data_IF_540721326785
#
_entry.id   IF_540721326785
#
_cell.length_a   1.000
_cell.length_b   1.000
_cell.length_c   1.000
_cell.angle_alpha   90.00
_cell.angle_beta   90.00
_cell.angle_gamma   90.00
#
_symmetry.space_group_name_H-M   'P 1'
#
loop_
_entity.id
_entity.type
_entity.pdbx_description
1 polymer ?
#
# COMPACT_ATOMS: atom_id res chain seq x y z
N UNK A 1 -10.02 7.02 2.78
CA UNK A 1 -9.92 6.37 1.50
C UNK A 1 -8.95 6.67 0.95
N UNK A 2 -7.94 6.16 0.44
CA UNK A 2 -6.42 6.48 -0.05
C UNK A 2 -5.89 5.51 -1.09
N UNK A 3 -5.04 6.09 -2.26
CA UNK A 3 -4.71 5.20 -3.20
C UNK A 3 -3.81 3.67 -2.53
N UNK A 4 -3.38 3.16 -3.42
CA UNK A 4 -1.68 2.13 -3.27
C UNK A 4 -1.07 2.64 -3.21
N UNK A 5 0.34 2.16 -2.35
CA UNK A 5 1.13 3.00 -2.45
C UNK A 5 2.16 2.54 -3.54
N UNK A 6 3.20 2.99 -3.72
CA UNK A 6 4.05 3.37 -5.38
C UNK A 6 4.23 1.64 -5.87
N UNK A 7 3.96 1.42 -6.96
CA UNK A 7 4.15 0.03 -7.45
C UNK A 7 4.81 0.08 -9.22
N UNK A 8 4.94 -0.85 -9.70
CA UNK A 8 5.53 -1.40 -11.13
C UNK A 8 4.66 -0.44 -12.16
N UNK A 9 5.41 -0.48 -13.08
CA UNK A 9 3.78 -0.10 -14.62
C UNK A 9 2.95 -1.31 -15.15
N UNK A 10 1.88 -0.81 -15.03
CA UNK A 10 0.62 -2.50 -15.41
C UNK A 10 0.98 -2.52 -16.79
N UNK A 11 1.48 -2.05 -17.37
CA UNK A 11 1.85 -1.97 -18.75
C UNK A 11 2.85 -1.39 -19.37
N UNK A 12 3.56 -1.81 -20.77
CA UNK A 12 4.19 -0.70 -21.16
C UNK A 12 3.75 -0.77 -22.73
N UNK A 13 4.61 0.13 -23.80
CA UNK A 13 5.13 0.02 -24.79
C UNK A 13 6.01 -0.88 -25.55
N UNK A 14 5.65 -1.63 -26.74
CA UNK A 14 6.02 -2.74 -27.60
C UNK A 14 7.66 -2.34 -27.60
N UNK A 15 7.84 -1.64 -27.82
CA UNK A 15 9.66 -1.16 -27.97
C UNK A 15 10.07 -0.61 -26.56
N UNK A 16 9.53 -0.72 -25.39
CA UNK A 16 10.55 -0.19 -24.08
C UNK A 16 11.29 -1.11 -23.87
N UNK A 17 12.67 -0.97 -23.84
CA UNK A 17 13.69 -1.47 -23.34
C UNK A 17 13.58 -2.63 -21.68
N UNK A 18 12.80 -1.81 -20.72
CA UNK A 18 11.70 -2.17 -19.82
C UNK A 18 10.76 -2.75 -19.93
N UNK A 19 10.86 -4.04 -20.03
CA UNK A 19 10.06 -5.35 -20.16
C UNK A 19 9.28 -5.71 -18.39
N UNK A 20 8.49 -5.93 -18.63
CA UNK A 20 7.82 -6.87 -17.02
C UNK A 20 9.16 -7.88 -16.40
N UNK A 21 9.78 -8.62 -16.97
CA UNK A 21 11.08 -9.32 -16.53
C UNK A 21 12.03 -8.10 -15.67
N UNK A 22 12.06 -7.37 -16.14
CA UNK A 22 12.93 -5.77 -15.44
C UNK A 22 12.46 -5.65 -14.39
N UNK A 23 11.00 -5.57 -13.84
CA UNK A 23 10.31 -5.46 -12.98
C UNK A 23 10.68 -6.42 -12.02
N UNK A 24 11.86 -6.30 -10.89
CA UNK A 24 11.79 -8.09 -9.98
C UNK A 24 11.76 -7.16 -8.64
N UNK A 25 11.40 -6.53 -8.41
CA UNK A 25 11.15 -6.09 -6.88
C UNK A 25 9.87 -6.20 -6.49
N UNK A 26 9.30 -6.33 -4.82
CA UNK A 26 8.34 -6.22 -4.91
C UNK A 26 7.68 -7.79 -4.91
N UNK A 27 6.27 -7.77 -5.49
CA UNK A 27 5.67 -9.16 -5.95
C UNK A 27 6.26 -9.26 -7.75
N UNK A 28 7.47 -8.59 -8.42
CA UNK A 28 7.42 -8.99 -9.65
C UNK A 28 7.06 -8.82 -10.44
N UNK A 29 7.56 -8.45 -11.78
CA UNK A 29 6.41 -8.01 -13.08
C UNK A 29 5.57 -6.68 -12.38
N UNK A 30 4.70 -6.61 -13.57
CA UNK A 30 3.69 -5.41 -14.10
C UNK A 30 2.78 -5.18 -12.94
N UNK A 31 2.70 -4.00 -12.33
CA UNK A 31 1.54 -3.93 -11.39
C UNK A 31 1.95 -4.26 -10.05
N UNK A 32 2.52 -4.70 -9.34
CA UNK A 32 3.04 -5.22 -8.25
C UNK A 32 3.32 -3.84 -7.37
N UNK A 33 2.96 -4.20 -6.02
CA UNK A 33 3.56 -3.23 -5.30
C UNK A 33 5.14 -3.46 -4.71
N UNK A 34 5.65 -1.98 -4.77
CA UNK A 34 7.18 -1.51 -4.70
C UNK A 34 7.82 -2.23 -3.26
N UNK A 35 8.89 -1.97 -2.94
CA UNK A 35 9.36 -1.99 -1.46
C UNK A 35 9.06 -0.61 -0.83
N UNK A 36 8.86 0.64 -1.62
CA UNK A 36 8.46 1.85 -1.47
C UNK A 36 7.46 1.76 -0.92
N UNK A 37 6.37 1.33 -2.16
CA UNK A 37 4.97 1.67 -1.73
C UNK A 37 4.99 0.94 -0.40
N UNK A 38 5.20 -0.04 -0.09
CA UNK A 38 5.06 -1.41 1.43
C UNK A 38 5.42 -0.02 2.38
N UNK A 39 6.42 0.91 2.14
CA UNK A 39 7.41 1.78 3.30
C UNK A 39 6.18 2.69 3.26
N UNK A 40 5.39 3.45 2.39
CA UNK A 40 4.56 4.44 1.99
C UNK A 40 3.35 3.89 2.93
N UNK A 41 2.79 2.66 2.60
CA UNK A 41 1.78 2.39 3.65
C UNK A 41 2.10 2.17 5.02
N UNK A 42 3.59 1.48 5.44
CA UNK A 42 3.45 1.57 7.22
C UNK A 42 3.70 3.29 7.68
N UNK A 43 4.12 4.23 7.11
CA UNK A 43 4.48 5.03 7.01
C UNK A 43 2.45 5.61 7.33
N UNK A 44 2.11 5.71 6.54
CA UNK A 44 0.96 5.75 6.53
C UNK A 44 -0.04 5.47 7.82
N UNK A 45 0.16 3.87 8.30
CA UNK A 45 -0.26 3.42 9.46
C UNK A 45 0.12 3.87 10.63
N UNK A 46 1.41 4.35 10.58
CA UNK A 46 2.01 4.62 12.06
C UNK A 46 1.03 6.01 12.08
N UNK A 47 0.90 6.89 11.01
CA UNK A 47 0.33 8.19 11.26
C UNK A 47 -1.19 8.05 12.61
N UNK A 48 -1.64 7.11 11.26
CA UNK A 48 -3.54 6.75 11.68
C UNK A 48 -3.59 6.51 13.19
N UNK A 49 -2.61 5.60 13.42
CA UNK A 49 -2.62 5.05 14.46
C UNK A 49 -2.33 6.21 15.87
N UNK A 50 -1.38 7.01 15.69
CA UNK A 50 -0.68 8.16 16.46
C UNK A 50 -2.50 8.91 16.72
N UNK A 51 -2.48 9.32 15.51
CA UNK A 51 -3.61 10.44 15.41
C UNK A 51 -5.15 9.55 16.32
N UNK A 52 -5.09 8.76 16.23
CA UNK A 52 -6.60 8.18 16.35
C UNK A 52 -6.70 7.20 17.53
N UNK A 53 -5.00 6.38 17.78
CA UNK A 53 -5.07 5.67 18.96
C UNK A 53 -4.78 6.86 20.04
N UNK A 54 -3.53 7.06 19.72
CA UNK A 54 -2.24 7.68 20.92
C UNK A 54 -2.73 9.45 21.04
N UNK A 55 -3.34 9.93 20.07
CA UNK A 55 -3.57 11.34 20.96
C UNK A 55 -5.27 11.45 20.82
N UNK A 56 -5.85 10.85 19.82
CA UNK A 56 -7.24 10.77 20.13
C UNK A 56 -7.90 9.74 20.77
N UNK A 57 -7.31 9.32 21.44
CA UNK A 57 -8.15 7.82 22.18
C UNK A 57 -8.93 7.32 21.70
N UNK A 58 -9.51 7.77 20.38
CA UNK A 58 -10.47 6.97 19.84
C UNK A 58 -10.79 5.77 19.08
N UNK A 59 -9.98 4.93 19.13
CA UNK A 59 -9.67 3.60 18.88
C UNK A 59 -9.13 2.62 19.67
N UNK A 60 -9.20 1.69 20.24
CA UNK A 60 -8.86 0.59 21.39
C UNK A 60 -7.20 0.64 20.76
N UNK A 61 -6.50 0.44 21.66
CA UNK A 61 -4.84 0.39 21.13
C UNK A 61 -4.53 -1.29 20.74
N UNK A 62 -5.29 -2.51 20.59
CA UNK A 62 -5.47 -3.71 20.12
C UNK A 62 -6.27 -3.35 19.11
N UNK A 63 -5.97 -4.29 18.37
CA UNK A 63 -7.38 -4.37 17.04
C UNK A 63 -8.55 -4.87 17.81
N UNK A 64 -9.72 -4.26 16.77
CA UNK A 64 -11.40 -4.98 16.86
C UNK A 64 -11.59 -4.99 16.02
N UNK A 65 -12.33 -6.18 15.52
CA UNK A 65 -13.01 -5.97 14.22
C UNK A 65 -14.34 -5.17 14.65
N UNK A 66 -14.95 -5.33 16.18
CA UNK A 66 -16.08 -4.20 15.88
C UNK A 66 -15.91 -2.78 15.94
N UNK A 67 -14.67 -2.36 15.80
CA UNK A 67 -14.17 -0.92 15.59
C UNK A 67 -13.51 -0.57 14.18
N UNK A 68 -12.90 -1.66 13.47
CA UNK A 68 -12.31 -0.95 12.06
C UNK A 68 -12.66 -1.80 11.61
N UNK A 69 -12.66 -1.63 10.43
CA UNK A 69 -13.45 -2.67 8.75
C UNK A 69 -12.70 -1.54 7.81
N UNK A 70 -12.23 -2.75 6.87
CA UNK A 70 -11.47 -1.90 5.34
C UNK A 70 -12.01 -2.44 4.15
N UNK A 71 -12.11 -2.07 3.27
CA UNK A 71 -12.46 -2.91 2.04
C UNK A 71 -11.36 -2.32 0.80
N UNK A 72 -10.91 -3.19 0.24
CA UNK A 72 -9.80 -3.23 -1.03
C UNK A 72 -11.17 -3.07 -2.02
N UNK A 73 -10.51 -2.50 -3.25
CA UNK A 73 -10.94 -1.92 -4.32
C UNK A 73 -9.69 -2.64 -4.96
N UNK A 74 -10.48 -3.62 -6.11
CA UNK A 74 -9.37 -3.99 -7.11
C UNK A 74 -10.12 -3.57 -8.58
N UNK A 75 -8.74 -2.95 -9.14
CA UNK A 75 -9.41 -2.32 -10.50
C UNK A 75 -8.92 -3.47 -11.74
#
# INVERSE_FOLDING_TARGET
IWRHGDRSPTATFPTDPFQERNWTFGGGGFGQLSPIGMRQHMRLGKLLRETYIDEMKFLSPRYSSKEVSYKLFIE
#
